data_IF_198004171612
#
_entry.id   IF_198004171612
#
_cell.length_a   1.000
_cell.length_b   1.000
_cell.length_c   1.000
_cell.angle_alpha   90.00
_cell.angle_beta   90.00
_cell.angle_gamma   90.00
#
_symmetry.space_group_name_H-M   'P 1'
#
loop_
_entity.id
_entity.type
_entity.pdbx_description
1 polymer ?
#
# COMPACT_ATOMS: atom_id res chain seq x y z
N UNK A 1 -20.35 0.56 -20.15
CA UNK A 1 -18.96 0.80 -20.76
C UNK A 1 -17.63 0.05 -19.17
N UNK A 2 -17.95 -1.05 -19.40
CA UNK A 2 -16.92 -1.50 -18.32
C UNK A 2 -15.83 -0.41 -18.49
N UNK A 3 -14.98 0.41 -17.62
CA UNK A 3 -13.57 0.55 -17.78
C UNK A 3 -12.52 -0.30 -17.34
N UNK A 4 -12.51 -1.11 -17.66
CA UNK A 4 -11.10 -1.54 -17.24
C UNK A 4 -10.03 -1.08 -17.14
N UNK A 5 -9.18 -0.82 -16.56
CA UNK A 5 -8.07 -0.32 -16.09
C UNK A 5 -7.02 -0.44 -17.20
N UNK A 6 -7.09 0.20 -18.03
CA UNK A 6 -5.82 -0.27 -19.43
C UNK A 6 -4.54 0.59 -19.04
N UNK A 7 -3.87 -0.81 -18.70
CA UNK A 7 -2.21 -0.35 -18.01
C UNK A 7 -1.27 -0.68 -19.06
N UNK A 8 -1.67 -0.76 -20.11
CA UNK A 8 -1.15 -1.68 -21.41
C UNK A 8 0.27 -1.16 -21.54
N UNK A 9 1.65 -1.69 -21.31
CA UNK A 9 2.84 -0.79 -21.89
C UNK A 9 3.49 0.05 -20.56
N UNK A 10 2.76 -0.12 -19.05
CA UNK A 10 3.36 0.78 -18.03
C UNK A 10 3.97 -0.29 -17.53
N UNK A 11 5.06 0.24 -16.55
CA UNK A 11 5.46 -0.40 -15.39
C UNK A 11 5.52 -0.08 -14.13
N UNK A 12 4.81 -1.15 -13.17
CA UNK A 12 4.53 -1.15 -12.31
C UNK A 12 5.92 -1.86 -11.35
N UNK A 13 6.19 -0.37 -10.13
CA UNK A 13 7.26 -1.08 -9.17
C UNK A 13 6.41 -0.98 -7.83
N UNK A 14 6.61 -2.17 -7.10
CA UNK A 14 5.92 -2.68 -6.20
C UNK A 14 6.77 -3.15 -4.96
N UNK A 15 6.98 -2.13 -4.02
CA UNK A 15 7.77 -3.03 -2.61
C UNK A 15 7.13 -3.79 -1.21
N UNK A 16 8.04 -4.41 -0.69
CA UNK A 16 7.40 -5.60 -0.37
C UNK A 16 6.36 -6.31 -0.54
N UNK A 17 6.70 -6.61 -2.08
CA UNK A 17 5.80 -7.64 -2.99
C UNK A 17 5.56 -9.06 -2.79
N UNK A 18 6.35 -9.85 -2.07
CA UNK A 18 6.68 -11.38 -1.77
C UNK A 18 5.34 -11.80 -1.12
N UNK A 19 4.10 -10.80 -0.96
CA UNK A 19 3.16 -11.91 -0.06
C UNK A 19 2.28 -10.50 0.29
N UNK A 20 0.83 -11.06 1.05
CA UNK A 20 -0.04 -9.76 1.45
C UNK A 20 -0.47 -8.97 0.36
N UNK A 21 -0.77 -7.63 0.66
CA UNK A 21 -1.03 -6.44 -0.10
C UNK A 21 -0.30 -6.41 -1.14
N UNK A 22 0.79 -6.56 -1.47
CA UNK A 22 1.93 -5.81 -2.11
C UNK A 22 1.38 -7.36 -3.57
N UNK A 23 1.53 -8.49 -3.17
CA UNK A 23 1.70 -9.73 -3.89
C UNK A 23 0.07 -9.35 -4.73
N UNK A 24 -0.90 -9.56 -4.04
CA UNK A 24 -2.28 -9.35 -3.99
C UNK A 24 -2.46 -8.05 -5.38
N UNK A 25 -1.30 -6.93 -5.12
CA UNK A 25 -1.79 -5.71 -6.25
C UNK A 25 -1.11 -6.14 -7.67
N UNK A 26 -0.22 -7.08 -7.42
CA UNK A 26 0.31 -7.33 -8.59
C UNK A 26 -0.27 -8.13 -9.91
N UNK A 27 -0.77 -9.42 -9.76
CA UNK A 27 -1.72 -9.98 -10.59
C UNK A 27 -2.88 -9.13 -11.14
N UNK A 28 -3.54 -8.33 -10.18
CA UNK A 28 -4.46 -7.22 -10.76
C UNK A 28 -3.65 -6.01 -11.79
N UNK A 29 -2.62 -5.59 -11.45
CA UNK A 29 -1.71 -5.12 -12.17
C UNK A 29 -1.57 -5.24 -13.81
N UNK A 30 -0.63 -6.77 -13.66
CA UNK A 30 -0.60 -7.48 -14.64
C UNK A 30 -1.81 -7.56 -15.73
N UNK A 31 -2.67 -8.19 -15.21
CA UNK A 31 -3.68 -8.29 -15.86
C UNK A 31 -4.52 -7.10 -16.58
N UNK A 32 -4.83 -6.14 -16.33
CA UNK A 32 -4.75 -4.72 -16.75
C UNK A 32 -3.49 -4.41 -17.83
N UNK A 33 -2.78 -5.20 -18.23
CA UNK A 33 -1.41 -5.08 -18.98
C UNK A 33 -0.17 -4.83 -18.31
N UNK A 34 0.08 -3.96 -17.58
CA UNK A 34 1.03 -3.02 -16.69
C UNK A 34 2.55 -4.76 -16.87
N UNK A 35 3.30 -4.37 -17.02
CA UNK A 35 5.01 -4.65 -16.53
C UNK A 35 4.78 -4.76 -14.88
N UNK A 36 5.40 -5.72 -14.58
CA UNK A 36 5.01 -5.76 -12.95
C UNK A 36 6.64 -5.81 -12.28
N UNK A 37 7.19 -5.28 -11.39
CA UNK A 37 8.49 -5.60 -10.57
C UNK A 37 7.58 -5.79 -9.23
N UNK A 38 8.37 -6.67 -8.96
CA UNK A 38 8.47 -7.53 -6.98
C UNK A 38 9.25 -7.22 -6.03
N UNK A 39 9.31 -6.51 -5.49
CA UNK A 39 10.28 -6.52 -4.27
C UNK A 39 10.16 -7.01 -3.30
N UNK A 40 11.11 -7.29 -2.44
CA UNK A 40 11.72 -8.41 -1.12
C UNK A 40 12.92 -7.94 -0.66
N UNK A 41 13.17 -8.50 0.02
CA UNK A 41 14.15 -8.25 1.14
C UNK A 41 15.50 -9.29 0.23
N UNK A 42 14.30 -10.38 0.28
CA UNK A 42 15.18 -11.90 -0.45
C UNK A 42 15.15 -12.03 -1.84
N UNK A 43 16.15 -12.76 -2.73
CA UNK A 43 15.74 -12.83 -4.00
C UNK A 43 14.73 -13.87 -3.80
N UNK A 44 14.53 -14.82 -3.76
CA UNK A 44 14.40 -16.32 -3.78
C UNK A 44 12.41 -15.94 -3.42
N UNK A 45 12.35 -14.87 -2.55
CA UNK A 45 10.78 -14.91 -2.08
C UNK A 45 10.47 -13.58 -3.49
N UNK A 46 11.28 -12.91 -3.99
CA UNK A 46 10.75 -12.33 -5.55
C UNK A 46 10.59 -13.12 -6.37
N UNK A 47 11.38 -13.99 -6.62
CA UNK A 47 11.44 -14.56 -7.81
C UNK A 47 10.09 -15.59 -7.46
N UNK A 48 9.89 -15.66 -6.54
CA UNK A 48 8.77 -17.06 -6.07
C UNK A 48 7.09 -16.27 -6.31
N UNK A 49 7.29 -15.06 -5.97
CA UNK A 49 6.56 -13.87 -6.33
C UNK A 49 5.81 -13.54 -7.60
N UNK A 50 6.85 -13.37 -8.40
CA UNK A 50 6.74 -13.21 -9.44
C UNK A 50 6.61 -14.37 -10.25
N UNK A 51 6.64 -15.24 -10.29
CA UNK A 51 6.32 -16.33 -10.63
C UNK A 51 5.13 -16.92 -10.27
N UNK A 52 4.29 -16.46 -9.59
CA UNK A 52 2.59 -16.48 -9.88
C UNK A 52 2.09 -15.59 -10.27
N UNK A 53 2.94 -14.47 -10.99
CA UNK A 53 1.73 -13.50 -11.70
C UNK A 53 1.67 -14.36 -13.32
N UNK A 54 0.90 -14.14 -13.98
CA UNK A 54 0.35 -14.07 -15.37
C UNK A 54 0.57 -12.96 -16.06
N UNK A 55 1.69 -13.06 -16.63
CA UNK A 55 2.26 -12.36 -17.72
C UNK A 55 3.54 -11.49 -17.66
N UNK A 56 3.86 -9.90 -17.77
CA UNK A 56 5.44 -9.74 -17.47
C UNK A 56 5.71 -9.27 -16.12
N UNK A 57 6.26 -9.95 -15.50
CA UNK A 57 6.61 -9.97 -14.18
C UNK A 57 8.27 -10.16 -13.54
N UNK A 58 8.36 -9.53 -13.00
CA UNK A 58 9.89 -9.68 -11.88
C UNK A 58 10.17 -9.76 -10.76
N UNK A 59 11.29 -10.77 -10.21
CA UNK A 59 11.27 -10.36 -8.54
C UNK A 59 12.73 -9.83 -8.97
N UNK A 60 12.85 -8.83 -7.88
CA UNK A 60 13.84 -8.17 -7.29
C UNK A 60 14.44 -8.04 -5.89
N UNK A 61 15.46 -8.45 -5.64
CA UNK A 61 15.91 -8.50 -4.44
C UNK A 61 16.44 -6.74 -3.64
N UNK A 62 15.18 -5.87 -3.05
CA UNK A 62 15.45 -4.67 -2.47
C UNK A 62 15.04 -4.32 -0.64
N UNK A 63 15.99 -3.95 -0.25
CA UNK A 63 15.72 -3.82 1.29
C UNK A 63 14.99 -2.72 1.12
N UNK A 64 14.07 -2.61 1.54
CA UNK A 64 13.59 -0.79 1.12
C UNK A 64 13.73 0.33 1.96
N UNK A 65 14.33 0.35 2.78
CA UNK A 65 15.74 1.32 3.38
C UNK A 65 17.23 1.50 2.52
N UNK A 66 17.37 0.78 1.85
CA UNK A 66 18.62 0.68 1.62
C UNK A 66 18.63 1.13 -0.29
N UNK A 67 19.33 2.21 -0.07
CA UNK A 67 19.13 3.40 -1.46
C UNK A 67 19.90 2.73 -2.77
N UNK A 68 20.97 1.98 -2.34
CA UNK A 68 21.93 1.39 -3.45
C UNK A 68 20.79 0.11 -4.39
N UNK A 69 20.16 -0.82 -3.13
CA UNK A 69 19.28 -1.72 -3.80
C UNK A 69 18.01 -0.95 -4.26
N UNK A 70 17.22 -0.36 -4.00
CA UNK A 70 16.38 0.59 -4.42
C UNK A 70 16.37 0.91 -6.27
N UNK A 71 17.47 2.19 -5.77
CA UNK A 71 18.48 2.46 -7.16
C UNK A 71 18.97 1.37 -8.10
N UNK A 72 19.14 0.14 -7.90
CA UNK A 72 19.45 -1.13 -8.87
C UNK A 72 18.19 -1.55 -9.03
N UNK A 73 16.90 -2.12 -8.48
CA UNK A 73 15.74 -1.74 -8.88
C UNK A 73 15.09 -1.53 -10.06
N UNK A 74 15.47 0.09 -9.47
CA UNK A 74 14.70 1.11 -10.86
C UNK A 74 15.43 0.90 -12.25
N UNK A 75 16.55 0.80 -11.87
CA UNK A 75 17.41 0.73 -13.26
C UNK A 75 17.21 -0.79 -14.00
N UNK A 76 16.98 -1.61 -13.20
CA UNK A 76 16.43 -3.05 -13.76
C UNK A 76 15.21 -2.75 -14.27
N UNK A 77 14.05 -2.21 -14.25
CA UNK A 77 13.01 -2.19 -14.20
C UNK A 77 13.20 -1.17 -15.62
N UNK A 78 13.80 -0.17 -15.74
CA UNK A 78 13.85 0.41 -16.81
C UNK A 78 14.73 -0.26 -18.23
N UNK A 79 16.01 -0.61 -17.76
CA UNK A 79 16.38 -1.84 -18.81
C UNK A 79 15.71 -3.03 -19.21
N UNK A 80 14.82 -3.23 -18.68
CA UNK A 80 13.89 -4.74 -19.10
C UNK A 80 12.81 -4.25 -19.64
N UNK A 81 12.07 -3.19 -18.99
CA UNK A 81 10.52 -2.57 -19.17
C UNK A 81 10.54 -1.22 -20.19
N UNK A 82 11.69 -0.40 -20.15
CA UNK A 82 12.04 0.85 -20.77
C UNK A 82 11.23 1.74 -20.18
N UNK A 83 10.66 1.46 -18.54
CA UNK A 83 9.71 2.63 -18.10
C UNK A 83 9.68 2.68 -16.32
N UNK A 84 8.79 3.41 -15.53
CA UNK A 84 8.55 3.13 -14.26
C UNK A 84 7.70 4.43 -13.88
N UNK A 85 6.32 3.47 -14.56
CA UNK A 85 5.24 4.35 -14.52
C UNK A 85 4.10 4.47 -13.17
N UNK A 86 4.37 3.86 -12.44
CA UNK A 86 3.78 3.25 -11.62
C UNK A 86 4.59 2.96 -10.17
N UNK A 87 4.42 3.51 -9.15
CA UNK A 87 5.27 2.59 -7.95
C UNK A 87 4.37 2.72 -6.96
N UNK A 88 4.29 1.39 -6.39
CA UNK A 88 3.65 1.09 -5.05
C UNK A 88 4.47 0.84 -4.11
N UNK A 89 4.58 1.92 -2.93
CA UNK A 89 5.05 1.75 -1.62
C UNK A 89 4.35 1.03 -0.79
N UNK A 90 4.55 0.08 -0.58
CA UNK A 90 3.49 -1.06 0.15
C UNK A 90 4.64 -1.62 1.39
N UNK A 91 6.09 -2.08 0.62
CA UNK A 91 6.96 -1.97 2.26
C UNK A 91 6.07 -1.38 3.27
N UNK A 92 6.11 -2.37 4.58
CA UNK A 92 5.60 -1.67 5.94
C UNK A 92 6.33 -2.64 7.10
N UNK A 93 6.41 -2.59 8.59
CA UNK A 93 6.71 -2.92 9.38
C UNK A 93 6.09 -2.38 10.45
N UNK A 94 5.86 -3.47 11.72
CA UNK A 94 5.35 -3.26 12.81
C UNK A 94 5.83 -4.14 13.64
N UNK A 95 6.65 -3.71 15.07
CA UNK A 95 7.73 -4.25 15.19
C UNK A 95 7.54 -4.30 16.89
N UNK A 96 6.51 -3.75 17.20
CA UNK A 96 6.04 -4.08 18.88
C UNK A 96 4.65 -3.40 18.50
N UNK A 97 4.04 -4.41 19.49
CA UNK A 97 2.87 -4.13 20.14
C UNK A 97 3.05 -3.99 21.66
N UNK A 98 3.35 -2.46 22.19
CA UNK A 98 3.00 -2.18 23.25
C UNK A 98 3.11 -0.50 23.71
N UNK A 99 2.85 -0.41 24.89
CA UNK A 99 2.62 0.66 24.88
C UNK A 99 4.01 1.66 24.48
N UNK A 100 3.82 3.11 24.05
CA UNK A 100 4.65 3.73 22.89
C UNK A 100 5.88 4.38 23.84
N UNK A 101 5.34 4.34 25.25
CA UNK A 101 6.74 5.31 26.38
C UNK A 101 7.58 4.13 26.60
N UNK A 102 7.35 2.84 26.40
CA UNK A 102 8.47 1.75 26.58
C UNK A 102 9.46 0.94 25.19
N UNK A 103 8.98 1.52 24.41
CA UNK A 103 9.70 1.10 23.09
C UNK A 103 10.76 1.82 22.86
N UNK A 104 11.31 0.75 22.98
CA UNK A 104 13.26 1.50 22.67
C UNK A 104 13.25 2.10 21.28
N UNK A 105 15.02 3.05 21.68
CA UNK A 105 15.00 3.56 19.83
C UNK A 105 15.21 2.94 18.89
N UNK A 106 15.95 1.76 18.95
CA UNK A 106 16.06 0.83 17.37
C UNK A 106 15.21 0.46 16.80
N UNK A 107 13.91 0.11 17.77
CA UNK A 107 12.14 -0.42 17.08
C UNK A 107 11.77 0.89 16.41
N UNK A 108 11.93 2.03 17.45
CA UNK A 108 11.71 3.51 16.41
C UNK A 108 11.74 3.87 15.93
N UNK A 109 13.02 3.66 15.34
CA UNK A 109 13.92 4.33 14.34
C UNK A 109 13.48 3.10 13.09
N UNK A 110 13.91 1.92 13.04
CA UNK A 110 13.51 0.65 12.23
C UNK A 110 12.22 1.21 11.33
N UNK A 111 10.59 0.96 12.36
CA UNK A 111 9.17 1.63 12.08
C UNK A 111 9.90 2.93 11.23
N UNK A 112 9.99 3.63 11.79
CA UNK A 112 10.33 5.12 10.92
C UNK A 112 11.34 4.99 9.45
N UNK A 113 12.17 4.39 9.42
CA UNK A 113 12.94 3.84 8.60
C UNK A 113 12.36 3.43 7.16
N UNK A 114 11.35 1.90 7.63
CA UNK A 114 10.64 1.26 6.69
C UNK A 114 9.23 2.15 6.60
N UNK A 115 8.86 2.44 7.17
CA UNK A 115 7.03 2.51 7.27
C UNK A 115 7.09 4.40 6.36
N UNK A 116 8.13 5.20 6.51
CA UNK A 116 8.00 6.78 5.82
C UNK A 116 9.11 7.08 5.18
N UNK A 117 10.81 6.76 5.56
CA UNK A 117 11.77 7.27 4.99
C UNK A 117 12.06 6.56 3.56
N UNK A 118 11.74 4.87 3.63
CA UNK A 118 11.61 4.21 2.42
C UNK A 118 10.30 4.98 1.17
N UNK A 119 9.45 5.05 1.88
CA UNK A 119 8.19 5.50 0.37
C UNK A 119 8.51 6.52 0.50
N UNK A 120 9.60 7.80 0.87
CA UNK A 120 10.29 8.61 0.12
C UNK A 120 11.08 8.67 -0.67
N UNK A 121 12.16 8.30 -0.05
CA UNK A 121 13.56 7.35 -1.19
C UNK A 121 13.19 6.85 -2.60
N UNK A 122 12.23 6.33 -2.29
CA UNK A 122 11.33 5.23 -3.65
C UNK A 122 10.76 6.07 -4.64
N UNK A 123 10.12 7.01 -3.89
CA UNK A 123 9.25 7.84 -4.72
C UNK A 123 10.36 8.88 -5.17
N UNK A 124 11.53 9.70 -4.39
CA UNK A 124 12.61 10.38 -4.68
C UNK A 124 13.60 9.80 -6.35
N UNK A 125 13.62 8.31 -6.27
CA UNK A 125 14.50 7.77 -7.62
C UNK A 125 13.57 7.59 -8.60
N UNK A 126 12.23 7.08 -7.81
CA UNK A 126 11.82 7.02 -9.42
C UNK A 126 11.12 8.50 -10.08
N UNK A 127 10.94 8.99 -9.53
CA UNK A 127 11.01 10.58 -10.08
C UNK A 127 12.28 11.24 -10.71
N UNK A 128 13.58 10.59 -10.01
CA UNK A 128 14.78 11.54 -10.64
C UNK A 128 15.17 10.44 -11.83
N UNK A 129 15.18 9.19 -12.22
CA UNK A 129 15.05 8.13 -13.43
C UNK A 129 14.12 8.13 -14.03
N UNK A 130 13.01 8.69 -13.90
CA UNK A 130 11.90 8.35 -15.11
C UNK A 130 10.64 9.58 -14.61
N UNK A 131 10.10 9.48 -14.14
CA UNK A 131 8.47 10.14 -13.80
C UNK A 131 8.91 11.33 -13.95
N UNK A 132 9.82 12.01 -13.33
CA UNK A 132 9.70 13.74 -13.55
C UNK A 132 9.70 13.88 -14.58
N UNK A 133 10.13 13.36 -16.08
CA UNK A 133 9.85 13.79 -17.35
C UNK A 133 9.01 13.21 -17.55
N UNK A 134 8.16 12.09 -17.53
CA UNK A 134 7.14 11.34 -18.21
C UNK A 134 5.89 10.88 -17.38
N UNK A 135 5.82 11.44 -16.10
CA UNK A 135 5.19 11.32 -15.20
C UNK A 135 4.83 9.93 -14.64
N UNK A 136 3.78 9.57 -13.82
CA UNK A 136 3.26 8.70 -13.35
C UNK A 136 2.45 8.68 -11.87
N UNK A 137 2.53 7.74 -11.22
CA UNK A 137 1.42 7.32 -10.38
C UNK A 137 1.97 6.81 -9.08
N UNK A 138 1.99 7.71 -8.19
CA UNK A 138 2.54 6.64 -6.66
C UNK A 138 1.55 6.55 -5.86
N UNK A 139 1.67 4.96 -5.26
CA UNK A 139 0.53 4.78 -4.39
C UNK A 139 1.15 3.96 -3.05
N UNK A 140 0.81 4.90 -1.77
CA UNK A 140 1.35 4.83 -0.69
C UNK A 140 0.60 3.62 0.38
N UNK A 141 0.80 2.80 0.67
CA UNK A 141 0.25 2.01 1.66
C UNK A 141 0.14 2.36 2.85
N UNK A 142 -0.49 3.28 3.92
CA UNK A 142 -1.16 4.10 4.83
C UNK A 142 -1.60 3.10 5.69
N UNK A 143 -3.02 3.09 6.49
CA UNK A 143 -3.57 2.12 7.55
C UNK A 143 -4.82 3.32 8.05
N UNK A 144 -5.90 2.82 8.56
CA UNK A 144 -6.46 3.42 9.54
C UNK A 144 -5.75 3.90 10.22
N UNK A 145 -5.31 3.21 10.64
CA UNK A 145 -4.63 3.22 12.61
C UNK A 145 -3.77 4.87 12.07
N UNK A 146 -3.51 5.51 10.81
CA UNK A 146 -2.93 6.63 10.50
C UNK A 146 -3.84 7.70 10.70
N UNK A 147 -5.07 7.60 10.68
CA UNK A 147 -6.40 8.52 10.80
C UNK A 147 -6.76 8.58 12.20
N UNK A 148 -6.73 7.17 12.93
CA UNK A 148 -6.83 7.52 14.39
C UNK A 148 -6.24 7.04 15.57
N UNK A 149 -6.39 6.31 16.52
CA UNK A 149 -5.23 5.99 17.71
C UNK A 149 -6.00 4.40 17.95
N UNK A 150 -4.93 3.68 18.11
CA UNK A 150 -4.82 2.55 18.96
C UNK A 150 -4.17 2.27 19.78
N UNK A 151 -4.62 1.40 20.65
CA UNK A 151 -3.39 1.04 22.04
C UNK A 151 -2.71 0.00 21.51
N UNK A 152 -1.14 0.34 22.23
CA UNK A 152 -0.05 -0.37 21.43
C UNK A 152 0.20 -0.66 20.24
N UNK A 153 -0.17 0.13 19.29
CA UNK A 153 0.23 0.49 17.77
C UNK A 153 1.01 1.53 17.89
N UNK A 154 1.19 2.87 18.73
CA UNK A 154 1.85 3.96 18.87
C UNK A 154 2.65 4.38 17.58
N UNK A 155 3.60 3.71 17.53
CA UNK A 155 4.83 4.08 16.74
C UNK A 155 4.50 3.60 15.26
N UNK A 156 3.91 2.58 15.08
CA UNK A 156 3.18 2.40 13.91
C UNK A 156 2.49 3.34 13.56
N UNK A 157 1.29 3.34 14.09
CA UNK A 157 -0.09 4.54 13.41
C UNK A 157 0.37 6.04 13.28
N UNK A 158 1.85 6.69 14.59
CA UNK A 158 2.64 7.86 14.29
C UNK A 158 3.02 7.73 12.47
N UNK A 159 4.18 6.43 12.12
CA UNK A 159 4.48 6.55 10.79
C UNK A 159 3.15 6.58 9.99
N UNK A 160 2.22 6.11 10.63
CA UNK A 160 1.34 5.64 8.93
C UNK A 160 0.88 7.38 8.68
N UNK A 161 0.25 7.97 9.70
CA UNK A 161 0.14 9.13 10.12
C UNK A 161 0.99 10.35 9.22
N UNK A 162 1.61 9.99 9.10
CA UNK A 162 3.11 10.93 8.60
C UNK A 162 3.49 10.44 6.94
N UNK A 163 3.17 9.29 6.89
CA UNK A 163 2.89 9.18 5.23
C UNK A 163 1.60 9.65 4.99
N UNK A 164 0.86 9.82 5.61
CA UNK A 164 -0.60 9.94 4.77
C UNK A 164 -0.88 11.72 4.55
N UNK A 165 0.62 12.45 5.20
CA UNK A 165 0.95 13.90 5.95
C UNK A 165 2.12 13.97 3.95
N UNK A 166 2.86 12.86 4.59
CA UNK A 166 3.79 12.93 2.99
C UNK A 166 2.98 13.04 1.61
N UNK A 167 1.84 11.86 1.75
CA UNK A 167 1.69 11.38 0.05
C UNK A 167 1.23 13.00 0.04
N UNK A 168 0.53 14.40 0.87
CA UNK A 168 -0.40 15.27 0.36
C UNK A 168 0.99 16.09 0.16
N UNK A 169 2.10 16.25 0.81
CA UNK A 169 3.13 16.94 0.42
C UNK A 169 4.00 16.75 -0.97
N UNK A 170 3.98 15.40 -1.35
CA UNK A 170 4.22 15.00 -2.65
C UNK A 170 3.59 15.02 -3.86
N UNK A 171 2.19 14.77 -3.39
CA UNK A 171 0.89 15.60 -4.57
C UNK A 171 1.32 17.14 -4.86
N UNK A 172 1.82 18.07 -3.95
CA UNK A 172 2.10 19.05 -4.59
C UNK A 172 3.35 19.31 -4.89
N UNK A 173 4.30 18.90 -4.46
CA UNK A 173 5.55 18.85 -5.31
C UNK A 173 5.47 18.48 -6.13
N UNK A 174 5.50 17.20 -6.67
CA UNK A 174 5.12 16.69 -7.92
C UNK A 174 4.48 17.04 -8.74
N UNK A 175 3.26 18.18 -8.60
CA UNK A 175 2.32 18.05 -9.68
C UNK A 175 3.00 18.97 -10.69
N UNK A 176 2.90 19.48 -11.60
CA UNK A 176 1.24 18.39 -12.67
C UNK A 176 1.80 17.39 -12.84
N UNK A 177 3.14 16.96 -13.03
CA UNK A 177 3.34 15.63 -13.72
C UNK A 177 3.38 13.84 -12.75
N UNK A 178 3.08 14.23 -11.87
CA UNK A 178 3.27 13.12 -10.46
C UNK A 178 2.06 13.37 -9.68
N UNK A 179 1.13 11.89 -9.48
CA UNK A 179 -0.04 11.50 -8.89
C UNK A 179 0.57 10.93 -7.38
N UNK A 180 0.29 11.53 -6.50
CA UNK A 180 0.87 10.86 -5.24
C UNK A 180 -0.38 10.98 -4.45
N UNK A 181 -0.74 9.33 -4.26
CA UNK A 181 -2.28 8.51 -3.26
C UNK A 181 -2.15 7.83 -2.26
N UNK A 182 -2.27 7.79 -1.13
CA UNK A 182 -3.16 6.79 -0.23
C UNK A 182 -4.25 5.65 -0.20
N UNK A 183 -3.52 4.75 -0.08
CA UNK A 183 -4.90 3.55 0.58
C UNK A 183 -4.51 3.94 2.14
N UNK A 184 -5.34 3.74 2.65
CA UNK A 184 -5.78 3.45 4.24
C UNK A 184 -6.10 2.01 4.31
N UNK A 185 -5.82 0.76 4.72
CA UNK A 185 -6.85 -0.08 4.81
C UNK A 185 -6.77 -0.13 6.60
N UNK A 186 -7.92 -0.75 6.96
CA UNK A 186 -7.83 -1.54 8.22
C UNK A 186 -7.33 -2.63 8.09
N UNK A 187 -8.42 -3.55 8.71
CA UNK A 187 -7.60 -4.74 9.50
C UNK A 187 -7.51 -6.08 8.23
N UNK A 188 -6.43 -6.38 8.03
CA UNK A 188 -6.89 -7.13 6.44
C UNK A 188 -6.13 -8.29 6.70
N UNK A 189 -6.26 -9.61 6.11
CA UNK A 189 -5.73 -10.52 6.55
C UNK A 189 -4.39 -10.97 5.93
N UNK A 190 -3.35 -10.79 6.61
CA UNK A 190 -2.23 -10.07 6.02
C UNK A 190 -1.33 -10.80 7.63
N UNK A 191 0.02 -11.88 7.13
CA UNK A 191 0.78 -11.58 7.95
C UNK A 191 1.24 -10.55 8.88
N UNK A 192 1.46 -9.73 8.67
CA UNK A 192 1.41 -8.74 9.21
C UNK A 192 0.43 -8.18 10.57
N UNK A 193 -0.26 -7.96 9.51
CA UNK A 193 -1.86 -7.76 10.78
C UNK A 193 -2.24 -9.31 11.71
N UNK A 194 -1.63 -10.50 11.42
CA UNK A 194 -2.10 -11.61 11.63
C UNK A 194 -2.36 -11.35 13.59
N UNK A 195 -1.79 -10.90 14.42
CA UNK A 195 -1.51 -10.61 15.56
C UNK A 195 -3.08 -9.94 16.26
N UNK A 196 -3.58 -8.92 15.21
CA UNK A 196 -4.73 -8.09 15.45
C UNK A 196 -5.97 -9.15 15.11
N UNK A 197 -6.05 -10.30 14.65
CA UNK A 197 -7.18 -10.97 13.96
C UNK A 197 -7.10 -12.31 14.16
N UNK A 198 -6.15 -13.54 13.95
CA UNK A 198 -5.98 -14.56 13.97
C UNK A 198 -6.70 -15.24 15.13
N UNK A 199 -6.58 -14.91 16.57
CA UNK A 199 -7.34 -15.40 17.46
C UNK A 199 -8.61 -14.58 18.05
N UNK A 200 -9.18 -13.32 17.12
CA UNK A 200 -10.61 -12.57 17.27
C UNK A 200 -10.81 -12.23 16.36
N UNK A 201 -11.13 -13.27 15.27
CA UNK A 201 -11.79 -13.04 13.66
C UNK A 201 -12.88 -12.54 14.10
N UNK A 202 -13.88 -13.35 14.66
CA UNK A 202 -15.65 -13.26 15.23
C UNK A 202 -15.55 -11.40 15.39
N UNK A 203 -15.10 -11.22 16.57
CA UNK A 203 -14.60 -9.28 16.80
C UNK A 203 -14.17 -8.27 15.92
N UNK A 204 -13.85 -9.34 15.59
CA UNK A 204 -12.57 -8.41 14.23
C UNK A 204 -13.17 -7.65 13.16
N UNK A 205 -14.52 -9.05 12.84
CA UNK A 205 -15.37 -8.99 11.50
C UNK A 205 -16.70 -8.27 12.18
N UNK A 206 -16.91 -8.29 13.61
CA UNK A 206 -18.16 -7.53 14.10
C UNK A 206 -17.35 -6.04 14.18
N UNK A 207 -16.63 -5.81 14.59
CA UNK A 207 -16.25 -4.23 14.61
C UNK A 207 -15.88 -3.61 13.26
N UNK A 208 -16.33 -4.64 11.54
CA UNK A 208 -17.04 -3.58 10.51
C UNK A 208 -18.16 -3.73 10.31
N UNK A 209 -18.68 -2.19 9.48
CA UNK A 209 -20.18 -2.29 8.54
C UNK A 209 -20.59 -3.56 8.06
N UNK A 210 -19.23 -4.10 6.92
CA UNK A 210 -19.42 -5.07 6.11
C UNK A 210 -19.33 -6.48 6.93
N UNK A 211 -19.06 -6.69 8.23
CA UNK A 211 -19.24 -7.52 8.70
C UNK A 211 -18.18 -8.86 8.84
N UNK A 212 -16.83 -8.45 8.23
CA UNK A 212 -16.00 -9.41 7.85
C UNK A 212 -14.62 -8.52 7.88
N UNK A 213 -13.37 -9.48 7.96
CA UNK A 213 -11.88 -8.89 7.84
C UNK A 213 -11.90 -8.68 6.49
N UNK A 214 -11.04 -7.59 5.85
CA UNK A 214 -10.71 -7.19 4.35
C UNK A 214 -9.57 -8.27 4.06
N UNK A 215 -9.94 -8.50 2.54
CA UNK A 215 -8.71 -9.37 1.78
C UNK A 215 -8.16 -8.68 1.36
N UNK A 216 -6.51 -8.88 0.96
CA UNK A 216 -5.49 -8.22 0.26
C UNK A 216 -6.12 -7.81 -1.15
N UNK A 217 -6.87 -8.57 -1.82
CA UNK A 217 -7.29 -8.33 -2.83
C UNK A 217 -8.50 -6.88 -2.47
N UNK A 218 -9.32 -6.90 -1.99
CA UNK A 218 -9.97 -5.41 -1.47
C UNK A 218 -8.83 -3.90 -1.44
N UNK A 219 -8.12 -4.41 -1.03
CA UNK A 219 -6.76 -3.50 -1.24
C UNK A 219 -6.09 -3.28 -2.32
N UNK A 220 -5.98 -4.33 -3.20
CA UNK A 220 -5.24 -4.50 -4.40
C UNK A 220 -6.15 -3.51 -5.39
N UNK A 221 -7.45 -3.68 -5.78
CA UNK A 221 -8.53 -2.90 -6.31
C UNK A 221 -8.34 -1.57 -6.84
N UNK A 222 -8.69 -1.05 -5.28
CA UNK A 222 -8.40 0.51 -5.23
C UNK A 222 -6.63 0.77 -5.81
N UNK A 223 -5.47 -0.06 -5.37
CA UNK A 223 -4.35 0.26 -6.02
C UNK A 223 -4.46 0.87 -7.39
N UNK A 224 -4.94 -0.28 -7.83
CA UNK A 224 -4.97 -0.42 -9.69
C UNK A 224 -6.27 0.52 -10.19
N UNK A 225 -7.13 1.36 -9.36
CA UNK A 225 -7.85 2.26 -9.90
C UNK A 225 -6.97 3.33 -9.72
N UNK A 226 -6.11 3.70 -8.70
CA UNK A 226 -5.38 4.61 -8.75
C UNK A 226 -4.22 5.08 -9.43
N UNK A 227 -3.59 3.82 -9.81
CA UNK A 227 -2.78 3.57 -10.63
C UNK A 227 -3.13 4.49 -12.05
N UNK A 228 -4.52 4.17 -12.25
CA UNK A 228 -5.03 4.18 -13.55
C UNK A 228 -5.57 5.87 -13.92
N UNK A 229 -5.82 6.01 -15.45
CA UNK A 229 -6.19 6.99 -15.46
C UNK A 229 -8.14 7.46 -15.28
N UNK A 230 -8.67 6.21 -14.82
CA UNK A 230 -9.83 6.78 -14.27
C UNK A 230 -10.16 7.35 -12.90
N UNK A 231 -8.39 7.64 -12.26
CA UNK A 231 -8.04 8.40 -11.15
C UNK A 231 -7.19 9.66 -11.97
N UNK A 232 -7.25 10.65 -12.64
CA UNK A 232 -6.45 11.23 -13.23
C UNK A 232 -6.64 12.56 -12.87
N UNK A 233 -7.80 12.78 -11.96
CA UNK A 233 -8.07 13.70 -11.15
C UNK A 233 -8.25 13.34 -9.72
N UNK A 234 -7.13 12.47 -9.56
CA UNK A 234 -7.10 12.12 -7.95
C UNK A 234 -5.47 12.34 -7.62
N UNK A 235 -5.16 13.56 -6.74
CA UNK A 235 -3.78 13.19 -6.12
C UNK A 235 -4.10 14.25 -4.90
N UNK A 236 -3.36 13.59 -4.19
CA UNK A 236 -3.24 13.85 -2.58
C UNK A 236 -3.83 13.51 -1.83
N UNK A 237 -5.34 12.71 -2.20
CA UNK A 237 -5.86 11.58 -1.66
C UNK A 237 -5.53 10.82 -0.76
N UNK A 238 -6.23 9.87 0.58
CA UNK A 238 -6.28 9.00 1.08
C UNK A 238 -7.42 8.07 0.99
N UNK A 239 -7.30 6.83 0.25
CA UNK A 239 -8.90 6.39 0.05
C UNK A 239 -9.14 5.44 1.58
N UNK A 240 -10.09 5.22 2.06
CA UNK A 240 -9.84 4.48 3.34
C UNK A 240 -10.33 2.85 2.64
N UNK A 241 -10.08 1.84 3.10
CA UNK A 241 -10.58 0.89 2.93
C UNK A 241 -10.61 -0.22 4.03
N UNK A 242 -11.66 0.35 4.90
CA UNK A 242 -11.77 -0.75 6.43
C UNK A 242 -13.21 -1.31 6.31
N UNK A 243 -14.23 -1.53 5.46
CA UNK A 243 -15.00 -1.78 5.35
C UNK A 243 -16.08 -1.30 6.52
N UNK A 244 -15.68 -0.13 6.40
CA UNK A 244 -17.03 1.16 7.78
C UNK A 244 -16.45 0.55 9.42
N UNK A 245 -15.36 0.53 9.31
CA UNK A 245 -14.88 0.43 10.79
C UNK A 245 -14.42 1.64 11.62
N UNK A 246 -14.25 2.40 10.69
CA UNK A 246 -14.04 3.76 11.21
C UNK A 246 -15.36 4.44 11.47
N UNK A 247 -16.73 3.84 10.54
CA UNK A 247 -18.30 4.60 11.03
C UNK A 247 -18.56 4.52 12.27
N UNK A 248 -18.03 3.38 13.34
CA UNK A 248 -17.98 3.08 14.84
C UNK A 248 -19.08 1.85 14.64
N UNK A 249 -19.83 1.10 15.67
CA UNK A 249 -20.66 0.15 15.91
C UNK A 249 -21.37 -0.12 14.59
N UNK A 250 -21.61 -1.35 13.97
CA UNK A 250 -22.50 -1.61 13.08
C UNK A 250 -24.02 -1.55 13.43
N UNK A 251 -25.16 -0.62 13.51
CA UNK A 251 -26.49 -1.30 14.13
C UNK A 251 -27.28 -1.54 12.71
N UNK A 252 -27.47 -2.60 12.62
CA UNK A 252 -28.01 -2.85 11.18
C UNK A 252 -29.60 -2.03 11.20
N UNK A 253 -29.95 -1.62 10.31
CA UNK A 253 -31.50 -1.09 10.05
C UNK A 253 -32.06 -1.96 10.64
N UNK A 254 -33.26 -2.01 10.74
CA UNK A 254 -34.14 -3.03 11.16
C UNK A 254 -35.85 -2.43 10.37
N UNK A 255 -36.04 -2.50 9.15
CA UNK A 255 -37.34 -2.13 8.59
C UNK A 255 -38.94 -3.05 9.60
N UNK A 256 -39.44 -2.18 9.82
CA UNK A 256 -40.19 -1.96 11.43
C UNK A 256 -40.18 -1.51 12.44
N UNK A 257 -38.71 -1.40 13.20
CA UNK A 257 -38.54 -1.40 14.12
C UNK A 257 -39.20 0.48 14.81
N UNK A 258 -39.57 1.49 13.34
CA UNK A 258 -40.18 2.34 14.32
C UNK A 258 -41.50 2.29 14.77
N UNK A 259 -42.14 1.35 14.60
CA UNK A 259 -43.48 1.38 15.14
C UNK A 259 -44.24 1.25 16.47
N UNK A 260 -42.94 0.54 17.56
CA UNK A 260 -43.21 0.80 18.82
C UNK A 260 -41.72 1.70 19.78
N UNK A 261 -42.20 3.34 19.08
CA UNK A 261 -41.51 4.02 19.62
C UNK A 261 -42.25 5.34 20.47
#
# INVERSE_FOLDING_TARGET
MTTSADLCGKTAVITGASRGIGLATAQPLATAGANVVLTSDKQDAADEAAAQIDGNAIGVAAYAVDEDQARRCIDMALNKFGSVDILVNNAGTNLAYSPMIVQGRDRFAKTFDVNLWAPLLWTALATEAWMGEHGGSVINTASTGGLGHEASLGVYNTTKAALIYLTKQLALELSPKIRVNAVAPGVVRTRLAEALWKNHEPQVAASTALNRIGEPNDVAAAVVFLASEAAAWITGETLVIDGGRRLGDARPYRFGAMADA
#
